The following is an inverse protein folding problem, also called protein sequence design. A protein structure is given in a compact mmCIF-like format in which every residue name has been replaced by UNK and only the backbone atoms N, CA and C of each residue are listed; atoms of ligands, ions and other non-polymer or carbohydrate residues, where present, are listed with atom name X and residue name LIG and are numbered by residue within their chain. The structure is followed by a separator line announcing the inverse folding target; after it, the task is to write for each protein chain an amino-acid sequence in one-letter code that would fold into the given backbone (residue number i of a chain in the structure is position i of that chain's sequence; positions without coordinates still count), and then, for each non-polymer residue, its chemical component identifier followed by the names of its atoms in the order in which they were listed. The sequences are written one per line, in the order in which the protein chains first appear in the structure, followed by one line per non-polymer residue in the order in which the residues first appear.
data_IF_028348168335
#
_entry.id   IF_028348168335
#
_cell.length_a   1.000
_cell.length_b   1.000
_cell.length_c   1.000
_cell.angle_alpha   90.00
_cell.angle_beta   90.00
_cell.angle_gamma   90.00
#
_symmetry.space_group_name_H-M   'P 1'
#
loop_
_entity.id
_entity.type
_entity.pdbx_description
1 polymer ?
#
# COMPACT_ATOMS: atom_id res chain seq x y z
N UNK A 1 -32.74 -43.64 -10.69
CA UNK A 1 -31.76 -44.01 -11.32
C UNK A 1 -30.58 -43.62 -9.97
N UNK A 2 -30.42 -45.15 -9.25
CA UNK A 2 -29.62 -44.35 -7.36
C UNK A 2 -28.15 -44.14 -8.22
N UNK A 3 -27.61 -43.49 -7.24
CA UNK A 3 -26.51 -43.12 -7.02
C UNK A 3 -26.06 -43.12 -5.68
N UNK A 4 -25.05 -43.47 -5.25
CA UNK A 4 -24.42 -44.53 -3.78
C UNK A 4 -23.84 -43.21 -3.37
N UNK A 5 -24.31 -43.04 -1.88
CA UNK A 5 -22.47 -42.80 -1.17
C UNK A 5 -21.94 -43.84 -1.32
N UNK A 6 -20.71 -43.11 -1.14
CA UNK A 6 -19.42 -43.65 -0.58
C UNK A 6 -19.22 -43.11 0.65
N UNK A 7 -19.02 -44.03 1.95
CA UNK A 7 -18.59 -43.86 2.78
C UNK A 7 -16.99 -43.77 3.30
N UNK A 8 -16.37 -43.51 3.23
CA UNK A 8 -15.01 -43.68 3.47
C UNK A 8 -14.85 -43.18 5.40
N UNK A 9 -15.08 -44.40 6.16
CA UNK A 9 -14.76 -43.99 7.62
C UNK A 9 -13.30 -44.77 7.91
N UNK A 10 -12.65 -44.13 8.23
CA UNK A 10 -11.12 -44.56 8.86
C UNK A 10 -10.54 -45.76 8.74
N UNK A 11 -8.96 -45.01 8.45
CA UNK A 11 -8.02 -45.96 9.63
C UNK A 11 -7.41 -45.19 10.50
N UNK A 12 -7.64 -45.16 11.57
CA UNK A 12 -7.06 -44.82 12.83
C UNK A 12 -6.07 -46.32 13.45
N UNK A 13 -4.50 -45.63 14.08
CA UNK A 13 -4.01 -46.70 15.21
C UNK A 13 -2.46 -46.17 14.65
N UNK A 14 -2.07 -46.01 15.49
CA UNK A 14 -1.35 -46.11 16.16
C UNK A 14 0.00 -46.35 16.42
N UNK A 15 1.22 -45.36 16.77
CA UNK A 15 2.44 -45.71 17.29
C UNK A 15 2.90 -44.97 18.45
N UNK A 16 2.49 -45.36 19.51
CA UNK A 16 3.22 -44.77 20.80
C UNK A 16 4.53 -45.36 20.48
N UNK A 17 5.50 -44.68 20.67
CA UNK A 17 7.39 -44.85 21.21
C UNK A 17 7.51 -44.04 22.14
N UNK A 18 7.81 -44.32 23.44
CA UNK A 18 8.10 -43.98 24.49
C UNK A 18 9.71 -43.72 24.04
N UNK A 19 10.08 -42.67 24.36
CA UNK A 19 11.75 -42.27 24.39
C UNK A 19 11.56 -41.00 25.30
N UNK A 20 12.10 -41.03 26.63
CA UNK A 20 12.75 -40.18 27.45
C UNK A 20 13.96 -39.26 26.80
N UNK A 21 13.41 -38.13 27.06
CA UNK A 21 14.23 -36.77 26.55
C UNK A 21 14.88 -36.40 27.58
N UNK A 22 15.92 -36.45 28.50
CA UNK A 22 16.26 -35.90 29.48
C UNK A 22 16.31 -34.66 29.55
N UNK A 23 15.62 -33.79 30.63
CA UNK A 23 15.47 -32.40 30.40
C UNK A 23 16.77 -32.32 30.97
N UNK A 24 18.33 -31.55 30.47
CA UNK A 24 19.35 -31.28 31.04
C UNK A 24 18.85 -29.50 31.40
N UNK A 25 18.80 -29.29 33.00
CA UNK A 25 18.98 -28.20 33.16
C UNK A 25 20.25 -27.41 33.47
N UNK A 26 20.88 -27.11 32.35
CA UNK A 26 21.61 -26.19 32.60
C UNK A 26 21.72 -24.70 33.33
N UNK A 27 22.22 -25.01 34.73
CA UNK A 27 22.31 -23.91 35.26
C UNK A 27 23.48 -23.46 34.76
N UNK A 28 23.43 -21.85 34.43
CA UNK A 28 24.68 -21.02 34.14
C UNK A 28 25.27 -20.46 35.44
N UNK A 29 26.14 -21.39 35.35
CA UNK A 29 27.48 -20.73 36.76
C UNK A 29 27.96 -19.16 36.02
N UNK A 30 28.00 -18.69 36.89
CA UNK A 30 28.53 -17.41 36.80
C UNK A 30 30.21 -17.46 37.28
N UNK A 31 30.78 -17.51 36.86
CA UNK A 31 32.32 -17.20 36.35
C UNK A 31 32.36 -15.59 36.33
N UNK A 32 32.12 -14.99 37.32
CA UNK A 32 33.42 -13.74 37.69
C UNK A 32 34.60 -13.89 37.01
N UNK A 33 34.41 -13.27 35.62
CA UNK A 33 36.20 -13.50 35.06
C UNK A 33 36.13 -11.29 34.94
N UNK A 34 36.86 -10.77 35.57
CA UNK A 34 37.25 -9.61 35.65
C UNK A 34 37.75 -9.08 34.65
N UNK A 35 37.02 -7.78 33.93
CA UNK A 35 38.00 -6.64 33.14
C UNK A 35 38.26 -7.10 31.62
N UNK A 36 37.04 -7.17 30.84
CA UNK A 36 37.40 -6.66 29.60
C UNK A 36 36.53 -5.18 29.37
N UNK A 37 37.65 -4.18 29.31
CA UNK A 37 37.38 -2.77 28.69
C UNK A 37 36.74 -2.94 27.37
N UNK A 38 35.45 -2.94 27.08
CA UNK A 38 34.91 -2.95 25.86
C UNK A 38 35.12 -1.39 25.66
N UNK A 39 35.43 -0.46 24.52
CA UNK A 39 35.91 0.47 24.11
C UNK A 39 34.79 0.46 23.68
N UNK A 40 33.49 1.29 23.94
CA UNK A 40 32.20 1.77 23.35
C UNK A 40 32.97 2.77 22.16
N UNK A 41 32.29 2.39 21.03
CA UNK A 41 32.49 3.40 19.81
C UNK A 41 31.04 3.73 20.42
N UNK A 42 31.08 5.28 19.51
CA UNK A 42 29.65 6.09 19.40
C UNK A 42 28.12 5.35 19.81
N UNK A 43 27.95 5.32 20.28
CA UNK A 43 26.65 5.03 20.53
C UNK A 43 25.66 5.39 19.18
N UNK A 44 25.12 4.31 18.16
CA UNK A 44 23.85 4.29 17.54
C UNK A 44 23.09 4.40 18.50
N UNK A 45 22.15 5.55 18.50
CA UNK A 45 20.74 5.60 19.49
C UNK A 45 20.13 4.29 18.83
N UNK A 46 19.64 3.17 18.82
CA UNK A 46 18.87 2.40 18.60
C UNK A 46 17.49 2.80 19.13
N UNK A 47 17.07 3.50 18.28
CA UNK A 47 15.11 3.54 18.65
C UNK A 47 14.88 2.57 18.95
N UNK A 48 14.15 2.12 19.88
CA UNK A 48 13.27 1.05 20.39
C UNK A 48 12.54 0.35 19.27
N UNK A 49 12.49 -0.96 19.11
CA UNK A 49 11.81 -1.60 18.08
C UNK A 49 10.34 -1.60 18.46
N UNK A 50 9.53 -0.87 17.76
CA UNK A 50 8.12 -0.22 17.64
C UNK A 50 7.55 1.16 17.47
N UNK A 51 8.64 2.01 17.16
CA UNK A 51 8.40 3.48 17.14
C UNK A 51 8.42 3.06 15.11
N UNK A 52 7.24 2.70 14.43
CA UNK A 52 6.81 2.69 12.88
C UNK A 52 6.22 4.12 12.91
N UNK A 53 7.09 4.77 12.61
CA UNK A 53 6.59 6.79 12.45
C UNK A 53 5.32 6.61 11.58
N UNK A 54 4.14 7.16 11.87
CA UNK A 54 2.91 7.05 11.09
C UNK A 54 2.88 7.65 9.79
N UNK A 55 2.53 6.48 8.61
CA UNK A 55 2.94 6.67 7.52
C UNK A 55 2.85 7.99 6.94
N UNK A 56 3.60 8.53 6.37
CA UNK A 56 3.77 9.18 5.49
C UNK A 56 4.11 9.77 4.41
N UNK A 57 2.89 10.29 3.52
CA UNK A 57 3.00 10.19 2.14
C UNK A 57 2.59 11.59 1.47
N UNK A 58 3.21 11.81 0.34
CA UNK A 58 3.46 13.25 -0.55
C UNK A 58 2.48 12.65 -1.56
N UNK A 59 1.89 13.62 -2.21
CA UNK A 59 0.85 12.84 -3.05
C UNK A 59 1.08 14.62 -4.42
N UNK A 60 1.57 14.41 -5.51
CA UNK A 60 1.43 15.77 -5.94
C UNK A 60 0.69 14.95 -7.38
N UNK A 61 -0.42 15.75 -8.23
CA UNK A 61 -1.03 16.01 -9.09
C UNK A 61 -0.31 16.57 -10.40
N UNK A 62 -0.30 16.08 -11.37
CA UNK A 62 0.81 16.24 -12.79
C UNK A 62 -0.21 17.28 -13.79
N UNK A 63 0.11 17.75 -14.59
CA UNK A 63 -0.06 18.91 -15.10
C UNK A 63 -1.42 17.75 -16.48
N UNK A 64 -2.37 18.36 -16.62
CA UNK A 64 -3.31 17.07 -17.89
C UNK A 64 -3.31 17.80 -19.02
N UNK A 65 -2.74 17.03 -19.68
CA UNK A 65 -2.42 17.05 -21.50
C UNK A 65 -3.24 16.03 -22.18
N UNK A 66 -2.94 16.52 -23.43
CA UNK A 66 -3.89 15.69 -24.94
C UNK A 66 -5.12 15.82 -24.48
N UNK A 67 -5.71 16.86 -23.72
CA UNK A 67 -7.49 17.04 -23.43
C UNK A 67 -8.31 17.09 -24.93
N UNK A 68 -9.15 15.59 -25.47
CA UNK A 68 -10.11 15.50 -26.45
C UNK A 68 -11.00 15.70 -25.71
N UNK A 69 -12.24 15.41 -26.60
CA UNK A 69 -13.72 15.28 -26.41
C UNK A 69 -14.07 14.09 -25.20
N UNK A 70 -13.57 13.45 -25.14
CA UNK A 70 -13.82 11.89 -24.62
C UNK A 70 -12.62 11.63 -23.36
N UNK A 71 -11.27 11.95 -23.76
CA UNK A 71 -10.53 11.65 -22.91
C UNK A 71 -9.27 12.85 -22.59
N UNK A 72 -8.20 12.32 -21.57
CA UNK A 72 -7.47 13.33 -21.20
C UNK A 72 -6.03 12.73 -20.80
N UNK A 73 -5.38 12.95 -20.81
CA UNK A 73 -4.01 12.17 -20.11
C UNK A 73 -3.07 13.00 -18.84
N UNK A 74 -3.26 12.78 -18.06
CA UNK A 74 -2.79 13.11 -16.32
C UNK A 74 -1.53 12.62 -15.47
N UNK A 75 -1.34 12.53 -14.41
CA UNK A 75 -0.73 11.56 -13.49
C UNK A 75 -0.45 12.31 -12.63
N UNK A 76 0.35 11.49 -12.07
CA UNK A 76 0.77 12.30 -10.37
C UNK A 76 2.05 11.31 -9.77
N UNK A 77 2.84 12.11 -8.99
CA UNK A 77 3.87 11.25 -7.95
C UNK A 77 3.64 11.27 -6.63
N UNK A 78 4.19 10.45 -6.43
CA UNK A 78 4.32 9.75 -4.90
C UNK A 78 5.70 9.80 -4.27
N UNK A 79 5.46 10.32 -2.74
CA UNK A 79 7.24 10.52 -2.17
C UNK A 79 6.65 9.48 -0.67
N UNK A 80 7.31 8.55 -0.39
CA UNK A 80 6.52 7.79 1.05
C UNK A 80 7.78 7.83 1.56
N UNK A 81 7.58 8.04 2.79
CA UNK A 81 8.80 8.71 3.39
C UNK A 81 8.90 7.49 4.62
N UNK A 82 7.48 7.14 5.12
CA UNK A 82 7.42 5.66 6.68
C UNK A 82 6.04 4.95 5.70
N UNK A 83 5.97 3.94 5.55
CA UNK A 83 4.58 2.43 5.91
C UNK A 83 4.63 2.51 4.21
N UNK A 84 3.46 1.74 4.19
CA UNK A 84 3.80 1.30 2.69
C UNK A 84 2.24 1.97 2.21
N UNK A 85 2.16 2.34 0.95
CA UNK A 85 0.65 2.96 -0.05
C UNK A 85 0.04 1.51 -0.08
N UNK A 86 -1.75 1.38 0.07
CA UNK A 86 -2.68 0.72 -0.37
C UNK A 86 -3.11 0.51 -1.51
N UNK A 87 -3.73 1.87 -1.74
CA UNK A 87 -4.15 2.67 -3.13
C UNK A 87 -3.78 3.97 -3.42
N UNK A 88 -3.64 4.07 -4.95
CA UNK A 88 -3.44 4.92 -5.16
C UNK A 88 -3.77 5.53 -6.66
N UNK A 89 -3.87 6.55 -7.23
CA UNK A 89 -4.64 7.31 -8.40
C UNK A 89 -4.96 8.52 -8.69
N UNK A 90 -5.78 8.77 -9.50
CA UNK A 90 -6.67 10.03 -9.56
C UNK A 90 -7.76 9.82 -9.46
N UNK A 91 -8.88 10.64 -8.46
CA UNK A 91 -10.06 11.46 -8.76
C UNK A 91 -10.75 12.05 -9.67
N UNK A 92 -11.59 11.69 -10.11
CA UNK A 92 -12.20 13.07 -11.20
C UNK A 92 -13.64 12.97 -10.85
N UNK A 93 -14.12 14.38 -10.75
CA UNK A 93 -15.52 15.07 -10.85
C UNK A 93 -15.95 15.99 -11.58
N UNK A 94 -16.84 16.43 -11.58
CA UNK A 94 -17.51 17.88 -12.54
C UNK A 94 -17.80 18.78 -11.29
N UNK A 95 -17.83 18.68 -9.94
CA UNK A 95 -17.58 19.20 -8.70
C UNK A 95 -16.03 19.39 -8.55
N UNK A 96 -15.31 20.91 -8.13
CA UNK A 96 -14.28 21.14 -6.89
C UNK A 96 -14.32 19.79 -5.71
N UNK A 97 -12.72 19.92 -5.31
CA UNK A 97 -13.06 18.77 -4.26
C UNK A 97 -13.02 17.36 -4.48
N UNK A 98 -12.28 16.38 -5.79
CA UNK A 98 -12.88 15.29 -5.98
C UNK A 98 -12.16 14.46 -4.80
N UNK A 99 -12.75 13.26 -4.36
CA UNK A 99 -12.15 12.45 -3.25
C UNK A 99 -12.54 10.75 -3.81
N UNK A 100 -12.01 10.25 -2.94
CA UNK A 100 -12.08 8.47 -3.06
C UNK A 100 -13.62 8.19 -3.01
N UNK A 101 -14.53 8.41 -2.99
CA UNK A 101 -16.07 8.27 -3.22
C UNK A 101 -16.17 8.98 -4.61
N UNK A 102 -15.42 9.60 -6.15
CA UNK A 102 -15.79 9.62 -7.00
C UNK A 102 -14.94 8.73 -8.10
N UNK A 103 -14.93 9.01 -9.25
CA UNK A 103 -14.40 7.97 -10.29
C UNK A 103 -13.11 8.23 -10.28
N UNK A 104 -12.67 7.39 -10.04
CA UNK A 104 -11.25 6.65 -9.96
C UNK A 104 -10.56 6.47 -11.44
N UNK A 105 -9.66 6.65 -11.34
CA UNK A 105 -8.39 6.22 -12.35
C UNK A 105 -6.97 6.16 -11.50
N UNK A 106 -6.50 5.05 -12.26
CA UNK A 106 -4.97 4.36 -11.59
C UNK A 106 -5.19 3.05 -11.05
N UNK A 107 -3.74 2.78 -10.80
CA UNK A 107 -3.46 1.02 -10.49
C UNK A 107 -3.39 1.24 -8.98
N UNK A 108 -3.32 0.53 -8.59
CA UNK A 108 -2.80 -0.31 -7.02
C UNK A 108 -1.60 -0.90 -7.53
N UNK A 109 -0.91 -1.23 -8.56
CA UNK A 109 0.15 -2.35 -8.63
C UNK A 109 1.30 -1.90 -9.19
N UNK A 110 1.20 -0.26 -9.40
CA UNK A 110 1.91 -0.18 -10.50
C UNK A 110 2.93 0.33 -9.04
N UNK A 111 4.53 0.42 -8.92
CA UNK A 111 6.00 0.73 -8.47
C UNK A 111 6.44 1.94 -9.32
N UNK A 112 7.17 2.91 -8.41
CA UNK A 112 7.43 3.68 -9.12
C UNK A 112 7.05 5.16 -8.48
N UNK A 113 7.73 6.48 -8.57
CA UNK A 113 7.53 8.04 -8.18
C UNK A 113 6.77 8.23 -9.30
N UNK A 114 6.55 8.53 -10.41
CA UNK A 114 5.64 8.61 -11.36
C UNK A 114 4.94 8.21 -11.85
N UNK A 115 3.41 8.48 -12.47
CA UNK A 115 2.56 7.78 -13.08
C UNK A 115 2.32 8.37 -14.20
N UNK A 116 1.76 8.04 -14.83
CA UNK A 116 1.17 8.27 -15.90
C UNK A 116 -0.62 7.77 -16.04
N UNK A 117 -1.50 8.39 -16.35
CA UNK A 117 -3.18 8.09 -16.14
C UNK A 117 -3.70 8.78 -17.32
N UNK A 118 -4.09 7.68 -17.66
CA UNK A 118 -5.29 7.86 -18.99
C UNK A 118 -6.67 8.21 -18.29
N UNK A 119 -7.21 8.97 -18.81
CA UNK A 119 -8.37 9.33 -17.75
C UNK A 119 -9.39 9.43 -19.46
N UNK A 120 -10.55 8.25 -19.40
CA UNK A 120 -11.37 8.30 -20.48
C UNK A 120 -13.14 8.00 -20.24
N UNK A 121 -14.00 7.97 -21.26
CA UNK A 121 -15.24 7.95 -20.96
C UNK A 121 -16.11 9.11 -20.35
N UNK A 122 -15.07 10.60 -20.60
CA UNK A 122 -15.31 11.56 -20.55
C UNK A 122 -16.68 12.18 -21.41
N UNK A 123 -17.17 13.24 -20.74
CA UNK A 123 -18.26 14.15 -21.96
C UNK A 123 -17.60 15.11 -22.23
N UNK A 124 -17.91 15.24 -23.38
CA UNK A 124 -17.18 16.49 -24.40
C UNK A 124 -18.02 18.05 -23.62
N UNK A 125 -17.02 18.83 -24.16
CA UNK A 125 -17.57 20.38 -23.75
C UNK A 125 -18.04 20.41 -22.21
N UNK A 126 -16.77 19.56 -21.29
CA UNK A 126 -17.56 19.64 -19.66
C UNK A 126 -16.47 20.06 -19.07
N UNK A 127 -16.80 21.15 -17.98
CA UNK A 127 -15.94 21.40 -16.93
C UNK A 127 -14.95 19.74 -16.04
N UNK A 128 -14.02 19.19 -15.89
CA UNK A 128 -13.93 18.35 -14.87
C UNK A 128 -12.60 18.83 -13.89
N UNK A 129 -13.02 18.49 -12.72
CA UNK A 129 -11.39 18.73 -11.68
C UNK A 129 -11.13 17.08 -11.15
N UNK A 130 -10.04 17.20 -11.01
CA UNK A 130 -8.68 16.12 -10.85
C UNK A 130 -7.80 16.27 -9.52
N UNK A 131 -8.32 14.86 -8.77
CA UNK A 131 -6.89 15.38 -8.17
C UNK A 131 -6.04 13.97 -7.40
N UNK A 132 -4.98 13.68 -7.51
CA UNK A 132 -4.06 12.73 -7.25
C UNK A 132 -4.20 12.28 -5.46
N UNK A 133 -4.54 11.14 -5.12
CA UNK A 133 -4.81 10.39 -3.86
C UNK A 133 -3.81 9.23 -3.56
N UNK A 134 -3.28 8.95 -2.25
CA UNK A 134 -2.84 7.96 -2.13
C UNK A 134 -3.62 7.64 -0.46
N UNK A 135 -3.74 6.26 -0.29
CA UNK A 135 -4.32 5.92 0.89
C UNK A 135 -3.36 4.92 1.67
N UNK A 136 -3.00 5.19 3.03
CA UNK A 136 -2.08 4.03 3.56
C UNK A 136 -3.13 3.36 5.03
N UNK A 137 -2.30 3.09 6.01
CA UNK A 137 -3.37 2.53 7.09
C UNK A 137 -3.44 3.61 7.71
N UNK A 138 -2.78 5.30 7.59
CA UNK A 138 -3.43 6.36 8.52
C UNK A 138 -4.36 6.54 7.84
N UNK A 139 -5.17 6.80 6.62
CA UNK A 139 -5.69 7.38 6.11
C UNK A 139 -5.30 7.68 4.63
N UNK A 140 -6.65 9.06 3.68
CA UNK A 140 -6.02 8.91 2.58
C UNK A 140 -5.47 10.34 2.56
N UNK A 141 -4.62 10.80 1.39
CA UNK A 141 -3.90 11.88 1.59
C UNK A 141 -3.81 12.18 0.15
N UNK A 142 -4.12 13.91 -0.33
CA UNK A 142 -4.85 13.94 -1.83
C UNK A 142 -3.80 15.17 -2.14
N UNK A 143 -3.17 14.81 -3.44
CA UNK A 143 -2.57 15.67 -4.30
C UNK A 143 -2.93 17.54 -4.63
N UNK A 144 -2.53 18.04 -5.04
CA UNK A 144 -3.11 19.36 -5.35
C UNK A 144 -4.62 19.57 -6.42
N UNK A 145 -5.48 20.16 -6.50
CA UNK A 145 -6.56 19.92 -7.30
C UNK A 145 -6.09 20.65 -8.61
N UNK A 146 -6.50 19.85 -9.64
CA UNK A 146 -6.19 20.43 -11.19
C UNK A 146 -7.97 20.51 -11.86
N UNK A 147 -7.69 21.67 -12.20
CA UNK A 147 -9.19 21.40 -13.43
C UNK A 147 -9.41 21.38 -15.11
N UNK A 148 -9.42 20.98 -15.82
CA UNK A 148 -9.49 20.91 -17.51
C UNK A 148 -11.22 20.95 -17.97
N UNK A 149 -11.10 21.40 -19.54
CA UNK A 149 -12.31 21.38 -19.85
C UNK A 149 -12.20 20.30 -21.12
N UNK A 150 -13.11 19.69 -21.72
CA UNK A 150 -13.06 18.62 -22.48
C UNK A 150 -13.40 19.48 -23.71
N UNK A 151 -12.91 18.78 -25.07
CA UNK A 151 -13.22 19.33 -26.18
C UNK A 151 -14.71 19.34 -26.75
N UNK A 152 -15.35 20.10 -27.34
CA UNK A 152 -16.40 20.01 -27.93
C UNK A 152 -16.71 19.39 -28.89
N UNK A 153 -17.82 18.18 -28.95
CA UNK A 153 -17.82 17.37 -29.85
C UNK A 153 -17.71 18.14 -31.35
N UNK A 154 -16.92 17.45 -32.29
CA UNK A 154 -17.17 18.13 -33.72
C UNK A 154 -17.83 17.21 -34.64
N UNK A 155 -18.80 17.79 -34.94
CA UNK A 155 -20.16 18.01 -36.12
C UNK A 155 -19.50 16.99 -37.18
#
# INVERSE_FOLDING_TARGET
MKIKAISFLAIFLLFVSLSGFAQTTVTPQLKKNADVQVKVGPTVKQDPPGSAGKPEVTVKTSAVTNVTEISAVSGYSLTVANGGVIKHGICLSRASGPTISNTIFGSDKSHGPDFVVQLTGLIPNTKFYIRAFATTSAGTTYGNELSFTTSASKK
#
